data_IF_224704651694
#
_entry.id   IF_224704651694
#
_cell.length_a   1.000
_cell.length_b   1.000
_cell.length_c   1.000
_cell.angle_alpha   90.00
_cell.angle_beta   90.00
_cell.angle_gamma   90.00
#
_symmetry.space_group_name_H-M   'P 1'
#
loop_
_entity.id
_entity.type
_entity.pdbx_description
1 polymer ?
#
# COMPACT_ATOMS: atom_id res chain seq x y z
N UNK A 1 -41.20 -55.78 3.10
CA UNK A 1 -41.52 -55.14 2.18
C UNK A 1 -41.30 -53.62 2.18
N UNK A 2 -40.26 -53.57 2.02
CA UNK A 2 -39.48 -51.77 1.69
C UNK A 2 -38.98 -51.81 0.17
N UNK A 3 -39.58 -51.29 -1.00
CA UNK A 3 -39.36 -51.00 -1.97
C UNK A 3 -39.03 -49.48 -1.80
N UNK A 4 -37.26 -49.05 -2.07
CA UNK A 4 -36.84 -47.49 -2.29
C UNK A 4 -37.50 -47.29 -3.91
N UNK A 5 -37.81 -45.98 -4.01
CA UNK A 5 -37.89 -45.54 -5.67
C UNK A 5 -37.13 -44.73 -5.44
N UNK A 6 -35.43 -44.33 -5.97
CA UNK A 6 -34.65 -43.59 -6.36
C UNK A 6 -35.45 -42.68 -7.35
N UNK A 7 -35.38 -41.34 -7.33
CA UNK A 7 -35.66 -40.60 -8.66
C UNK A 7 -36.19 -39.27 -8.49
N UNK A 8 -34.88 -38.26 -8.30
CA UNK A 8 -35.03 -36.52 -8.38
C UNK A 8 -34.25 -35.79 -7.90
N UNK A 9 -33.15 -36.15 -8.49
CA UNK A 9 -32.08 -35.36 -7.73
C UNK A 9 -30.42 -35.23 -9.33
N UNK A 10 -31.06 -35.36 -10.22
CA UNK A 10 -30.33 -34.97 -11.31
C UNK A 10 -30.04 -33.81 -12.06
N UNK A 11 -31.81 -33.40 -12.28
CA UNK A 11 -32.18 -32.23 -12.98
C UNK A 11 -32.02 -30.85 -12.86
N UNK A 12 -31.89 -30.28 -11.44
CA UNK A 12 -32.05 -29.39 -10.87
C UNK A 12 -30.60 -28.56 -10.35
N UNK A 13 -29.36 -29.70 -10.63
CA UNK A 13 -28.09 -29.12 -10.41
C UNK A 13 -27.41 -28.48 -12.14
N UNK A 14 -27.65 -28.94 -12.70
CA UNK A 14 -27.64 -28.89 -14.26
C UNK A 14 -27.80 -27.87 -15.10
N UNK A 15 -29.18 -27.43 -14.14
CA UNK A 15 -29.61 -26.17 -15.00
C UNK A 15 -29.27 -24.45 -14.47
N UNK A 16 -28.69 -24.84 -13.16
CA UNK A 16 -27.64 -23.84 -12.37
C UNK A 16 -26.47 -23.49 -13.23
N UNK A 17 -25.68 -24.47 -13.53
CA UNK A 17 -24.29 -24.46 -14.32
C UNK A 17 -24.23 -24.06 -15.67
N UNK A 18 -25.05 -23.94 -16.43
CA UNK A 18 -25.36 -23.51 -17.71
C UNK A 18 -25.20 -21.97 -18.12
N UNK A 19 -25.40 -21.40 -17.26
CA UNK A 19 -24.95 -19.85 -17.64
C UNK A 19 -23.56 -19.59 -17.53
N UNK A 20 -23.28 -20.06 -15.82
CA UNK A 20 -21.87 -19.48 -15.49
C UNK A 20 -21.14 -20.37 -16.75
N UNK A 21 -21.32 -21.59 -17.40
CA UNK A 21 -20.38 -22.21 -18.02
C UNK A 21 -20.08 -21.63 -19.84
N UNK A 22 -21.44 -20.94 -19.61
CA UNK A 22 -21.47 -20.10 -21.00
C UNK A 22 -20.43 -18.87 -20.57
N UNK A 23 -20.76 -18.51 -20.03
CA UNK A 23 -20.01 -16.86 -19.33
C UNK A 23 -18.17 -17.37 -19.35
N UNK A 24 -18.27 -18.17 -18.33
CA UNK A 24 -16.93 -18.95 -18.47
C UNK A 24 -15.92 -19.12 -19.95
N UNK A 25 -16.91 -19.69 -20.65
CA UNK A 25 -16.61 -20.30 -22.12
C UNK A 25 -16.75 -19.07 -23.10
N UNK A 26 -17.58 -17.63 -23.12
CA UNK A 26 -17.05 -16.57 -23.62
C UNK A 26 -15.89 -15.59 -23.07
N UNK A 27 -15.81 -15.69 -22.12
CA UNK A 27 -14.88 -15.18 -21.27
C UNK A 27 -13.40 -15.71 -21.95
N UNK A 28 -13.28 -17.54 -21.77
CA UNK A 28 -12.53 -18.22 -22.33
C UNK A 28 -12.35 -17.79 -24.00
N UNK A 29 -12.78 -17.31 -24.53
CA UNK A 29 -12.87 -17.17 -26.31
C UNK A 29 -12.84 -16.12 -26.56
N UNK A 30 -13.06 -14.38 -25.30
CA UNK A 30 -12.29 -13.46 -25.28
C UNK A 30 -11.17 -13.65 -25.29
N UNK A 31 -10.38 -14.23 -24.09
CA UNK A 31 -9.20 -14.35 -23.70
C UNK A 31 -8.10 -14.56 -24.75
N UNK A 32 -8.69 -15.86 -25.44
CA UNK A 32 -8.28 -16.64 -26.42
C UNK A 32 -8.16 -15.48 -28.19
N UNK A 33 -9.16 -14.60 -27.98
CA UNK A 33 -9.00 -13.68 -29.27
C UNK A 33 -7.88 -12.93 -28.77
N UNK A 34 -7.93 -12.05 -27.77
CA UNK A 34 -6.98 -11.30 -27.05
C UNK A 34 -5.71 -11.30 -27.11
N UNK A 35 -5.67 -12.51 -26.74
CA UNK A 35 -4.32 -13.35 -26.62
C UNK A 35 -3.97 -13.76 -28.25
N UNK A 36 -4.68 -14.27 -28.73
CA UNK A 36 -4.47 -14.29 -30.94
C UNK A 36 -3.71 -12.39 -31.20
N UNK A 37 -5.13 -12.24 -31.03
CA UNK A 37 -3.95 -10.61 -31.02
C UNK A 37 -2.88 -10.35 -30.76
N UNK A 38 -2.51 -9.83 -29.28
CA UNK A 38 -1.55 -9.68 -28.73
C UNK A 38 -0.31 -10.72 -29.17
N UNK A 39 -0.16 -12.20 -29.88
CA UNK A 39 0.72 -12.64 -30.08
C UNK A 39 0.99 -12.25 -31.67
N UNK A 40 0.17 -11.79 -32.37
CA UNK A 40 0.38 -11.28 -33.28
C UNK A 40 0.90 -9.66 -33.93
N UNK A 41 0.89 -8.93 -32.88
CA UNK A 41 1.03 -7.67 -32.66
C UNK A 41 3.22 -7.64 -31.70
N UNK A 42 2.67 -8.66 -30.85
CA UNK A 42 4.40 -8.74 -30.09
C UNK A 42 4.96 -9.75 -31.22
N UNK A 43 5.23 -10.29 -32.57
CA UNK A 43 5.34 -10.98 -33.59
C UNK A 43 6.14 -9.71 -34.69
N UNK A 44 5.23 -8.89 -34.52
CA UNK A 44 5.51 -7.66 -35.84
C UNK A 44 6.31 -6.90 -34.91
N UNK A 45 6.58 -6.65 -33.73
CA UNK A 45 7.94 -5.11 -33.13
C UNK A 45 8.85 -6.20 -32.47
N UNK A 46 8.72 -7.57 -32.55
CA UNK A 46 10.44 -8.11 -32.52
C UNK A 46 10.94 -8.02 -33.84
N UNK A 47 10.22 -8.07 -35.11
CA UNK A 47 11.18 -7.98 -36.63
C UNK A 47 11.48 -6.67 -36.68
N UNK A 48 10.69 -5.64 -35.97
CA UNK A 48 10.93 -4.10 -36.24
C UNK A 48 12.29 -3.68 -35.64
N UNK A 49 12.68 -4.39 -34.74
CA UNK A 49 13.68 -4.06 -34.53
C UNK A 49 15.20 -4.61 -34.58
N UNK A 50 14.83 -5.51 -35.16
CA UNK A 50 15.67 -6.87 -36.01
C UNK A 50 16.40 -6.08 -37.05
N UNK A 51 15.89 -5.03 -38.37
CA UNK A 51 15.83 -4.61 -39.01
C UNK A 51 16.65 -3.08 -39.04
N UNK A 52 16.67 -3.05 -38.11
CA UNK A 52 17.39 -1.45 -37.79
C UNK A 52 18.34 -1.60 -37.44
N UNK A 53 19.31 -2.41 -36.96
CA UNK A 53 20.64 -3.29 -36.64
C UNK A 53 21.33 -3.49 -38.27
N UNK A 54 20.92 -3.63 -39.37
CA UNK A 54 22.11 -3.15 -40.64
C UNK A 54 21.37 -2.32 -41.48
N UNK A 55 22.51 -1.48 -41.52
CA UNK A 55 22.18 -0.22 -42.28
C UNK A 55 23.55 0.98 -42.88
N UNK A 56 24.58 0.64 -42.95
CA UNK A 56 25.92 1.47 -43.68
C UNK A 56 25.99 2.55 -43.55
N UNK A 57 27.79 2.04 -43.38
CA UNK A 57 28.85 3.64 -43.08
C UNK A 57 28.58 4.77 -44.15
N UNK A 58 28.59 5.88 -43.42
CA UNK A 58 28.77 7.07 -44.42
C UNK A 58 30.26 7.90 -43.54
N UNK A 59 31.27 8.14 -44.37
CA UNK A 59 32.23 8.49 -44.09
C UNK A 59 32.01 10.71 -43.92
N UNK A 60 32.57 10.90 -42.82
CA UNK A 60 32.27 13.12 -42.89
C UNK A 60 33.33 12.64 -41.77
N UNK A 61 34.75 13.61 -42.29
CA UNK A 61 35.74 14.21 -41.51
C UNK A 61 35.39 15.39 -40.22
N UNK A 62 35.78 15.61 -39.71
CA UNK A 62 35.61 16.47 -38.51
C UNK A 62 35.95 18.19 -38.86
N UNK A 63 35.51 19.12 -38.05
CA UNK A 63 36.23 20.27 -37.89
C UNK A 63 36.49 20.52 -35.95
N UNK A 64 37.02 21.05 -36.03
CA UNK A 64 38.07 20.98 -34.77
C UNK A 64 37.76 22.29 -33.89
N UNK A 65 37.42 22.66 -32.37
CA UNK A 65 37.12 23.31 -31.48
C UNK A 65 37.21 22.50 -30.13
N UNK A 66 37.61 23.45 -29.22
CA UNK A 66 38.18 23.07 -28.10
C UNK A 66 37.78 23.44 -26.72
N UNK A 67 37.33 22.57 -25.61
CA UNK A 67 37.14 22.81 -24.66
C UNK A 67 37.61 21.43 -23.84
N UNK A 68 37.58 21.12 -22.16
CA UNK A 68 37.78 19.98 -21.62
C UNK A 68 36.69 19.87 -20.97
N UNK A 69 35.77 18.44 -21.62
CA UNK A 69 34.37 17.98 -20.76
C UNK A 69 34.74 17.48 -19.56
N UNK A 70 34.47 17.62 -18.35
CA UNK A 70 34.51 16.95 -16.86
C UNK A 70 34.15 15.37 -17.39
N UNK A 71 35.00 14.87 -16.43
CA UNK A 71 35.17 13.34 -16.92
C UNK A 71 34.07 12.57 -16.66
N UNK A 72 33.71 11.36 -17.27
CA UNK A 72 32.97 10.31 -17.74
C UNK A 72 33.22 9.57 -16.12
N UNK A 73 32.62 9.78 -15.26
CA UNK A 73 32.00 9.30 -13.99
C UNK A 73 30.39 8.11 -14.80
N UNK A 74 31.32 6.85 -15.21
CA UNK A 74 29.88 5.67 -15.44
C UNK A 74 29.54 5.27 -13.84
N UNK A 75 29.15 6.11 -13.47
CA UNK A 75 28.25 6.16 -12.42
C UNK A 75 26.98 4.80 -12.36
N UNK A 76 26.90 3.66 -11.71
CA UNK A 76 25.55 2.84 -11.79
C UNK A 76 24.70 3.08 -11.25
N UNK A 77 23.62 4.00 -11.53
CA UNK A 77 22.65 5.17 -11.53
C UNK A 77 21.84 4.72 -11.51
N UNK A 78 21.57 4.56 -9.80
CA UNK A 78 20.06 4.45 -9.12
C UNK A 78 19.10 5.06 -10.52
N UNK A 79 18.27 3.40 -10.83
CA UNK A 79 17.04 4.17 -11.86
C UNK A 79 16.30 4.97 -11.30
N UNK A 80 16.07 6.46 -11.77
CA UNK A 80 15.55 7.45 -11.56
C UNK A 80 14.22 6.80 -10.67
N UNK A 81 13.01 5.84 -11.10
CA UNK A 81 11.79 5.63 -10.11
C UNK A 81 11.99 4.27 -10.03
N UNK A 82 12.64 3.47 -8.63
CA UNK A 82 12.21 2.44 -8.55
C UNK A 82 11.73 1.92 -8.50
N UNK A 83 10.50 2.02 -8.07
CA UNK A 83 9.35 1.78 -7.96
C UNK A 83 7.78 1.87 -8.84
N UNK A 84 8.33 2.76 -9.63
CA UNK A 84 7.30 3.16 -10.76
C UNK A 84 6.81 1.92 -11.66
N UNK A 85 5.60 1.78 -12.07
CA UNK A 85 5.36 0.34 -12.53
C UNK A 85 4.09 -0.41 -12.09
N UNK A 86 3.54 -1.58 -12.09
CA UNK A 86 2.52 -2.48 -11.70
C UNK A 86 1.37 -3.45 -11.95
N UNK A 87 0.86 -3.82 -11.72
CA UNK A 87 -0.58 -4.69 -12.25
C UNK A 87 -1.34 -2.91 -12.47
N UNK A 88 -2.01 -3.52 -13.79
CA UNK A 88 -2.96 -2.21 -14.27
C UNK A 88 -2.26 -1.29 -15.02
N UNK A 89 -0.91 -0.82 -14.66
CA UNK A 89 -0.28 0.19 -15.41
C UNK A 89 -0.40 0.13 -16.80
N UNK A 90 0.14 -1.12 -17.30
CA UNK A 90 -0.31 -1.23 -18.64
C UNK A 90 -0.88 -1.07 -19.66
N UNK A 91 -2.32 -1.54 -18.68
CA UNK A 91 -3.91 -1.52 -19.37
C UNK A 91 -4.33 -0.39 -19.41
N UNK A 92 -3.96 0.46 -18.26
CA UNK A 92 -3.94 1.98 -18.28
C UNK A 92 -3.27 2.77 -19.32
N UNK A 93 -2.15 2.25 -19.69
CA UNK A 93 -1.46 2.92 -20.88
C UNK A 93 -2.01 2.78 -22.57
N UNK A 94 -2.65 1.58 -22.57
CA UNK A 94 -3.14 0.70 -23.47
C UNK A 94 -4.15 1.84 -23.87
N UNK A 95 -5.68 1.80 -22.55
CA UNK A 95 -6.21 3.06 -22.76
C UNK A 95 -6.53 4.31 -22.94
N UNK A 96 -4.70 4.74 -22.89
CA UNK A 96 -4.26 6.18 -23.46
C UNK A 96 -4.31 6.69 -22.16
N UNK A 97 -4.81 6.43 -20.77
CA UNK A 97 -4.76 6.95 -19.55
C UNK A 97 -3.52 7.76 -19.16
N UNK A 98 -2.46 6.95 -19.89
CA UNK A 98 -1.16 6.89 -18.79
C UNK A 98 0.01 7.84 -20.49
N UNK A 99 0.40 8.89 -20.42
CA UNK A 99 1.35 9.16 -20.72
C UNK A 99 2.90 9.12 -19.95
N UNK A 100 3.89 8.99 -20.29
CA UNK A 100 4.87 8.34 -19.73
C UNK A 100 5.83 9.94 -19.13
N UNK A 101 5.24 10.77 -19.14
CA UNK A 101 6.13 12.50 -18.62
C UNK A 101 5.07 12.74 -17.84
N UNK A 102 3.73 12.38 -17.49
CA UNK A 102 2.70 13.17 -17.04
C UNK A 102 1.61 12.17 -16.77
N UNK A 103 2.04 11.24 -15.37
CA UNK A 103 0.82 10.53 -14.89
C UNK A 103 -0.15 11.40 -13.90
N UNK A 104 -1.37 11.55 -15.44
CA UNK A 104 -2.42 12.71 -14.43
C UNK A 104 -3.22 11.57 -13.98
N UNK A 105 -2.66 11.51 -12.51
CA UNK A 105 -3.73 10.40 -11.46
C UNK A 105 -5.15 10.97 -11.07
N UNK A 106 -5.44 12.54 -11.09
CA UNK A 106 -6.47 12.94 -10.92
C UNK A 106 -7.18 12.33 -12.35
N UNK A 107 -7.53 12.93 -13.19
CA UNK A 107 -8.00 12.45 -14.51
C UNK A 107 -8.28 11.03 -14.66
N UNK A 108 -7.74 10.25 -14.07
CA UNK A 108 -7.34 8.56 -13.75
C UNK A 108 -8.69 8.20 -12.53
N UNK A 109 -8.76 8.57 -11.68
CA UNK A 109 -9.41 8.45 -10.52
C UNK A 109 -10.83 9.27 -10.48
N UNK A 110 -10.49 10.25 -11.56
CA UNK A 110 -11.91 10.76 -12.02
C UNK A 110 -12.70 9.84 -12.83
N UNK A 111 -12.47 9.46 -14.20
CA UNK A 111 -12.38 8.43 -14.92
C UNK A 111 -12.58 7.30 -13.87
N UNK A 112 -11.94 6.72 -13.41
CA UNK A 112 -12.93 5.21 -12.59
C UNK A 112 -13.89 5.90 -11.68
N UNK A 113 -14.02 6.61 -11.19
CA UNK A 113 -14.67 7.18 -10.10
C UNK A 113 -16.48 6.80 -11.31
N UNK A 114 -16.64 7.77 -12.25
CA UNK A 114 -17.55 7.88 -13.40
C UNK A 114 -17.96 6.33 -13.61
N UNK A 115 -16.98 5.79 -14.28
CA UNK A 115 -17.02 4.61 -15.07
C UNK A 115 -17.98 3.48 -14.31
N UNK A 116 -17.18 3.18 -12.45
CA UNK A 116 -17.80 3.07 -11.64
C UNK A 116 -19.56 3.15 -11.08
N UNK A 117 -19.26 4.33 -10.80
CA UNK A 117 -20.52 5.12 -10.56
C UNK A 117 -21.57 5.55 -11.30
N UNK A 118 -21.25 6.62 -12.37
CA UNK A 118 -22.07 7.13 -13.02
C UNK A 118 -23.56 5.91 -13.64
N UNK A 119 -22.81 4.98 -14.55
CA UNK A 119 -23.60 3.80 -15.14
C UNK A 119 -24.59 3.28 -13.65
N UNK A 120 -24.31 2.79 -12.70
CA UNK A 120 -25.38 2.79 -11.92
C UNK A 120 -26.54 3.16 -11.45
N UNK A 121 -25.98 4.77 -11.05
CA UNK A 121 -27.25 5.95 -10.59
C UNK A 121 -27.80 5.92 -11.91
N UNK A 122 -27.17 5.68 -13.25
CA UNK A 122 -28.31 5.54 -14.64
C UNK A 122 -29.35 4.38 -14.77
N UNK A 123 -28.51 3.04 -14.25
CA UNK A 123 -29.16 2.16 -14.84
C UNK A 123 -30.37 1.91 -13.12
N UNK A 124 -29.87 2.40 -12.24
CA UNK A 124 -30.89 2.27 -11.06
C UNK A 124 -32.21 3.09 -11.42
N UNK A 125 -32.19 4.29 -12.04
CA UNK A 125 -33.26 5.32 -12.57
C UNK A 125 -34.24 4.56 -13.88
N UNK A 126 -33.55 3.66 -14.05
CA UNK A 126 -34.39 3.09 -15.66
C UNK A 126 -35.89 2.69 -14.89
N UNK A 127 -36.77 2.87 -16.03
CA UNK A 127 -38.60 2.86 -15.54
C UNK A 127 -38.71 1.28 -15.05
N UNK A 128 -39.42 1.08 -14.38
CA UNK A 128 -39.54 -0.51 -13.87
C UNK A 128 -38.50 -1.14 -12.67
N UNK A 129 -37.62 -0.27 -11.97
CA UNK A 129 -36.78 -0.58 -11.12
C UNK A 129 -36.77 0.25 -9.67
N UNK A 130 -36.92 -0.34 -8.90
CA UNK A 130 -36.90 0.48 -7.41
C UNK A 130 -35.51 1.35 -7.03
N UNK A 131 -35.21 2.64 -7.34
CA UNK A 131 -34.00 3.28 -6.83
C UNK A 131 -34.35 4.03 -5.41
N UNK A 132 -35.20 3.98 -4.94
CA UNK A 132 -35.87 4.04 -3.30
C UNK A 132 -34.39 3.51 -2.34
N UNK A 133 -33.65 2.51 -2.92
CA UNK A 133 -33.15 1.90 -2.21
C UNK A 133 -30.92 2.22 -2.53
N UNK A 134 -31.24 2.92 -3.03
CA UNK A 134 -30.09 3.28 -3.95
C UNK A 134 -29.44 4.19 -3.01
N UNK A 135 -30.07 5.57 -2.84
CA UNK A 135 -29.71 6.61 -2.31
C UNK A 135 -29.22 6.63 -1.06
N UNK A 136 -29.84 5.27 -0.10
CA UNK A 136 -29.37 4.94 1.22
C UNK A 136 -28.38 3.94 1.07
N UNK A 137 -27.54 3.64 -0.03
CA UNK A 137 -26.83 2.61 0.10
C UNK A 137 -25.53 3.44 0.13
N UNK A 138 -25.03 3.88 1.57
CA UNK A 138 -24.09 4.55 1.63
C UNK A 138 -22.39 3.49 1.21
N UNK A 139 -22.80 2.62 1.67
CA UNK A 139 -21.34 1.24 1.07
C UNK A 139 -20.79 1.66 -0.47
N UNK A 140 -22.29 1.51 -1.10
CA UNK A 140 -21.98 1.36 -2.53
C UNK A 140 -21.54 2.91 -2.77
N UNK A 141 -21.81 4.14 -2.32
CA UNK A 141 -21.48 5.53 -2.87
C UNK A 141 -20.08 5.61 -2.34
N UNK A 142 -19.60 4.95 -0.64
CA UNK A 142 -17.89 5.02 -0.38
C UNK A 142 -17.15 4.19 -1.59
N UNK A 143 -17.54 3.09 -1.89
CA UNK A 143 -16.67 2.37 -2.40
C UNK A 143 -16.19 2.54 -3.85
N UNK A 144 -17.28 3.54 -4.41
CA UNK A 144 -17.10 3.64 -5.81
C UNK A 144 -16.80 5.83 -5.96
N UNK A 145 -17.11 6.22 -5.31
CA UNK A 145 -16.53 7.67 -4.92
C UNK A 145 -15.85 8.53 -3.68
N UNK A 146 -15.18 7.22 -3.40
CA UNK A 146 -14.70 7.49 -2.11
C UNK A 146 -12.75 6.67 -2.51
N UNK A 147 -13.37 5.49 -2.42
CA UNK A 147 -12.49 3.97 -1.95
C UNK A 147 -11.61 4.44 -3.76
N UNK A 148 -12.38 3.94 -4.87
CA UNK A 148 -12.22 4.06 -5.73
C UNK A 148 -10.89 5.04 -6.46
N UNK A 149 -11.37 6.26 -6.18
CA UNK A 149 -10.90 7.34 -6.76
C UNK A 149 -9.15 7.60 -5.49
N UNK A 150 -9.29 7.11 -4.21
CA UNK A 150 -8.39 7.13 -3.02
C UNK A 150 -7.26 6.25 -3.23
N UNK A 151 -7.88 4.89 -4.16
CA UNK A 151 -6.64 4.26 -4.14
C UNK A 151 -5.60 4.59 -5.23
N UNK A 152 -6.67 5.34 -6.47
CA UNK A 152 -5.68 5.74 -7.75
C UNK A 152 -4.69 6.65 -7.11
N UNK A 153 -5.30 7.61 -6.38
CA UNK A 153 -4.59 9.03 -6.14
C UNK A 153 -3.70 8.35 -5.08
N UNK A 154 -3.25 7.49 -4.00
CA UNK A 154 -2.54 6.91 -3.18
C UNK A 154 -1.48 6.30 -4.33
N UNK A 155 -1.30 6.17 -5.49
CA UNK A 155 -0.14 5.29 -6.51
C UNK A 155 0.34 6.89 -6.95
N UNK A 156 0.06 7.92 -6.80
CA UNK A 156 0.46 9.50 -7.09
C UNK A 156 1.58 9.70 -5.78
N UNK A 157 0.99 9.39 -4.75
CA UNK A 157 1.74 9.69 -2.91
C UNK A 157 2.63 8.75 -2.70
N UNK A 158 2.35 7.49 -2.47
CA UNK A 158 2.71 6.21 -1.80
C UNK A 158 3.92 6.01 -2.58
N UNK A 159 3.52 6.05 -4.08
CA UNK A 159 4.93 5.05 -5.09
C UNK A 159 6.14 6.52 -5.06
N UNK A 160 5.93 7.46 -5.03
CA UNK A 160 7.41 8.24 -5.41
C UNK A 160 8.35 7.92 -3.60
N UNK A 161 7.34 8.13 -2.61
CA UNK A 161 7.84 8.58 -1.47
C UNK A 161 8.60 7.04 -0.85
N UNK A 162 7.64 6.01 -1.67
CA UNK A 162 8.52 4.46 -1.23
C UNK A 162 9.63 4.03 -2.04
N UNK A 163 9.68 4.95 -3.72
CA UNK A 163 10.62 4.67 -4.18
C UNK A 163 12.13 5.68 -3.62
N UNK A 164 12.10 6.83 -3.14
CA UNK A 164 12.67 7.83 -2.85
C UNK A 164 13.56 6.98 -1.23
N UNK A 165 12.25 6.19 -0.39
CA UNK A 165 12.88 5.76 0.75
C UNK A 165 13.99 4.50 0.24
N UNK A 166 13.23 3.41 -0.69
CA UNK A 166 14.56 2.35 -1.46
C UNK A 166 15.94 2.80 -1.99
N UNK A 167 15.83 4.58 -2.45
CA UNK A 167 16.92 4.65 -3.17
C UNK A 167 17.69 5.26 -1.68
N UNK A 168 17.62 5.86 -0.72
CA UNK A 168 17.75 6.39 0.75
C UNK A 168 18.67 5.50 1.21
N UNK A 169 18.55 3.89 0.76
CA UNK A 169 19.76 2.54 1.45
C UNK A 169 21.03 3.18 1.05
N UNK A 170 21.26 3.19 -0.40
CA UNK A 170 22.45 3.51 -0.90
C UNK A 170 22.78 4.97 -0.64
N UNK A 171 22.02 6.04 -0.37
CA UNK A 171 22.64 7.63 -0.39
C UNK A 171 22.85 7.63 0.59
N UNK A 172 22.38 7.13 1.93
CA UNK A 172 22.78 7.26 3.31
C UNK A 172 24.31 6.76 3.67
N UNK A 173 24.33 5.89 2.31
CA UNK A 173 25.99 4.68 3.08
C UNK A 173 25.52 3.51 3.97
N UNK A 174 23.94 3.26 4.16
CA UNK A 174 23.48 2.08 5.36
C UNK A 174 24.29 0.84 5.03
N UNK A 175 24.03 0.99 3.43
CA UNK A 175 24.14 -0.55 2.88
C UNK A 175 25.90 -0.37 2.99
N UNK A 176 26.62 -1.53 3.59
CA UNK A 176 28.36 -1.68 3.21
C UNK A 176 28.43 -1.87 1.72
N UNK A 177 29.99 -0.95 1.53
CA UNK A 177 30.20 -0.84 0.19
C UNK A 177 30.32 -2.01 -0.69
N UNK A 178 30.93 -3.41 0.26
CA UNK A 178 30.82 -3.96 -0.97
C UNK A 178 29.53 -5.14 -1.23
N UNK A 179 28.19 -4.72 -0.83
CA UNK A 179 27.18 -5.26 -0.61
C UNK A 179 26.03 -4.20 -1.92
N UNK A 180 27.17 -3.11 -2.22
CA UNK A 180 26.05 -2.26 -3.28
C UNK A 180 25.64 -3.06 -4.63
N UNK A 181 26.43 -4.36 -5.21
CA UNK A 181 25.67 -4.53 -6.25
C UNK A 181 25.03 -5.49 -5.97
N UNK A 182 24.61 -6.40 -4.92
CA UNK A 182 24.21 -6.82 -4.20
C UNK A 182 22.46 -6.36 -4.26
N UNK A 183 22.42 -5.46 -3.83
CA UNK A 183 21.57 -4.09 -3.67
C UNK A 183 20.87 -3.49 -4.65
N UNK A 184 21.65 -3.53 -6.03
CA UNK A 184 21.09 -2.96 -7.39
C UNK A 184 20.66 -3.93 -7.81
N UNK A 185 21.02 -5.65 -7.56
CA UNK A 185 20.29 -6.43 -8.01
C UNK A 185 18.70 -6.92 -7.34
N UNK A 186 18.81 -6.67 -6.06
CA UNK A 186 17.12 -6.81 -5.14
C UNK A 186 16.62 -5.65 -5.78
N UNK A 187 16.67 -4.26 -6.24
CA UNK A 187 15.52 -3.53 -6.82
C UNK A 187 15.78 -3.75 -8.28
N UNK A 188 15.91 -4.38 -9.10
CA UNK A 188 16.18 -4.40 -10.64
C UNK A 188 15.16 -6.12 -10.58
N UNK A 189 15.46 -6.84 -9.22
CA UNK A 189 14.79 -8.08 -9.42
C UNK A 189 12.77 -7.53 -8.91
N UNK A 190 12.97 -6.59 -8.09
CA UNK A 190 11.77 -5.80 -7.66
C UNK A 190 10.61 -5.33 -8.27
N UNK A 191 11.78 -4.51 -9.66
CA UNK A 191 11.28 -3.81 -10.43
C UNK A 191 10.85 -4.83 -11.52
N UNK A 192 11.33 -5.54 -11.82
CA UNK A 192 11.27 -6.55 -12.84
C UNK A 192 9.61 -7.48 -12.35
N UNK A 193 9.54 -8.05 -11.10
CA UNK A 193 8.26 -8.52 -10.85
C UNK A 193 6.86 -7.59 -10.69
N UNK A 194 7.61 -5.84 -10.63
CA UNK A 194 6.42 -5.28 -10.70
C UNK A 194 5.83 -5.30 -11.79
N UNK A 195 6.61 -5.34 -13.54
CA UNK A 195 6.14 -4.95 -14.16
C UNK A 195 6.21 -6.42 -15.22
N UNK A 196 6.09 -7.64 -14.46
CA UNK A 196 5.29 -8.61 -15.21
C UNK A 196 4.18 -8.65 -15.57
N UNK A 197 3.79 -9.30 -16.72
CA UNK A 197 2.39 -9.06 -17.44
C UNK A 197 1.31 -10.27 -16.34
N UNK A 198 1.81 -11.47 -16.63
CA UNK A 198 1.35 -12.18 -15.31
C UNK A 198 0.75 -11.86 -14.18
N UNK A 199 1.28 -10.87 -13.54
CA UNK A 199 0.87 -10.49 -12.20
C UNK A 199 -0.29 -9.68 -12.24
N UNK A 200 -0.74 -8.80 -13.70
CA UNK A 200 -1.61 -8.04 -14.28
C UNK A 200 -2.71 -9.53 -14.37
N UNK A 201 -2.51 -10.22 -15.19
CA UNK A 201 -3.39 -11.26 -15.43
C UNK A 201 -3.83 -12.05 -14.29
N UNK A 202 -3.11 -12.12 -13.14
CA UNK A 202 -3.32 -12.67 -11.95
C UNK A 202 -4.43 -11.98 -11.23
N UNK A 203 -3.66 -10.87 -11.33
CA UNK A 203 -5.04 -9.90 -10.24
C UNK A 203 -6.16 -9.67 -11.05
N UNK A 204 -6.57 -9.53 -11.93
CA UNK A 204 -7.72 -9.97 -12.89
C UNK A 204 -8.71 -11.33 -12.24
N UNK A 205 -7.72 -12.13 -12.78
CA UNK A 205 -8.36 -13.15 -12.50
C UNK A 205 -8.65 -13.41 -10.89
N UNK A 206 -7.85 -13.01 -10.27
CA UNK A 206 -8.58 -13.54 -8.84
C UNK A 206 -9.34 -12.54 -8.24
N UNK A 207 -9.59 -11.37 -9.09
CA UNK A 207 -10.60 -10.41 -8.69
C UNK A 207 -12.22 -11.19 -9.51
N UNK A 208 -12.03 -11.92 -10.37
CA UNK A 208 -12.73 -12.42 -10.57
C UNK A 208 -13.32 -14.05 -10.10
N UNK A 209 -12.31 -14.46 -9.62
CA UNK A 209 -12.54 -15.82 -8.88
C UNK A 209 -13.32 -15.23 -7.61
N UNK A 210 -12.82 -14.38 -6.84
CA UNK A 210 -12.91 -13.23 -5.40
C UNK A 210 -15.12 -13.33 -5.56
N UNK A 211 -15.12 -12.45 -6.94
CA UNK A 211 -16.56 -12.04 -6.86
C UNK A 211 -17.22 -13.08 -7.22
N UNK A 212 -17.20 -14.84 -8.41
CA UNK A 212 -17.60 -15.60 -8.15
C UNK A 212 -17.97 -16.36 -6.78
N UNK A 213 -17.47 -16.43 -5.79
CA UNK A 213 -16.87 -17.03 -4.95
C UNK A 213 -18.27 -16.39 -3.65
N UNK A 214 -18.12 -15.00 -3.92
CA UNK A 214 -18.87 -13.65 -2.76
C UNK A 214 -20.41 -14.44 -3.93
N UNK A 215 -20.36 -14.26 -5.18
CA UNK A 215 -21.88 -14.41 -5.62
C UNK A 215 -22.30 -15.93 -5.29
N UNK A 216 -21.73 -16.79 -5.14
CA UNK A 216 -21.91 -18.05 -4.46
C UNK A 216 -22.27 -18.59 -3.00
N UNK A 217 -21.81 -17.37 -1.96
CA UNK A 217 -21.78 -17.38 -0.68
C UNK A 217 -22.56 -16.93 -0.28
N UNK A 218 -23.63 -15.84 -0.86
CA UNK A 218 -24.34 -14.81 -0.03
C UNK A 218 -25.46 -15.01 -0.80
N UNK A 219 -26.55 -15.44 0.03
CA UNK A 219 -27.95 -15.44 -0.40
C UNK A 219 -28.01 -13.73 -0.80
N UNK A 220 -29.25 -13.61 -1.45
CA UNK A 220 -30.12 -12.39 -1.93
C UNK A 220 -30.13 -11.63 -0.73
N UNK A 221 -30.21 -12.32 0.48
CA UNK A 221 -30.96 -11.75 1.22
C UNK A 221 -30.24 -10.37 1.65
N UNK A 222 -30.49 -9.23 2.61
CA UNK A 222 -30.11 -8.09 2.34
C UNK A 222 -29.15 -7.17 1.43
N UNK A 223 -29.23 -7.75 0.17
CA UNK A 223 -28.82 -7.03 -0.65
C UNK A 223 -30.05 -5.93 -1.23
N UNK A 224 -29.40 -4.64 -1.47
CA UNK A 224 -30.23 -3.51 -2.01
C UNK A 224 -31.27 -4.07 -2.83
N UNK A 225 -32.75 -3.79 -2.67
CA UNK A 225 -33.50 -3.93 -3.95
C UNK A 225 -33.01 -3.33 -5.16
N UNK A 226 -32.69 -1.92 -5.56
CA UNK A 226 -32.01 -1.65 -6.53
C UNK A 226 -31.12 -2.57 -7.17
N UNK A 227 -30.66 -3.28 -6.60
CA UNK A 227 -29.42 -4.10 -7.43
C UNK A 227 -29.87 -5.82 -7.84
N UNK A 228 -31.12 -5.98 -7.15
CA UNK A 228 -31.84 -7.44 -7.31
C UNK A 228 -33.41 -7.07 -8.07
N UNK A 229 -33.85 -8.16 -9.00
CA UNK A 229 -35.05 -8.32 -9.49
C UNK A 229 -35.74 -9.57 -9.20
N UNK A 230 -36.55 -9.54 -8.51
CA UNK A 230 -37.58 -10.82 -8.11
C UNK A 230 -38.22 -11.30 -9.64
N UNK A 231 -37.79 -12.68 -9.80
CA UNK A 231 -38.68 -13.16 -10.90
C UNK A 231 -39.17 -15.09 -10.60
N UNK A 232 -40.18 -15.19 -11.03
CA UNK A 232 -40.79 -16.32 -10.77
C UNK A 232 -39.80 -17.60 -10.82
N UNK A 233 -38.40 -17.46 -10.84
CA UNK A 233 -37.55 -18.83 -10.74
C UNK A 233 -36.92 -18.23 -9.87
N UNK A 234 -36.62 -16.96 -9.12
CA UNK A 234 -36.06 -16.78 -7.95
C UNK A 234 -35.40 -15.20 -8.11
N UNK A 235 -34.84 -14.71 -7.08
CA UNK A 235 -33.54 -13.36 -7.33
C UNK A 235 -32.46 -13.17 -8.57
N UNK A 236 -32.41 -12.41 -9.16
CA UNK A 236 -31.39 -12.53 -10.28
C UNK A 236 -30.94 -10.73 -10.03
N UNK A 237 -29.89 -10.58 -10.36
CA UNK A 237 -29.24 -9.39 -10.42
C UNK A 237 -29.96 -8.06 -11.64
N UNK A 238 -30.26 -7.23 -11.19
CA UNK A 238 -30.90 -5.99 -12.17
C UNK A 238 -29.64 -5.57 -12.87
N UNK A 239 -29.84 -4.75 -14.40
CA UNK A 239 -28.92 -4.16 -14.96
C UNK A 239 -27.96 -3.78 -14.35
N UNK A 240 -28.27 -2.65 -13.15
CA UNK A 240 -27.31 -1.86 -12.28
C UNK A 240 -26.57 -3.16 -11.58
N UNK A 241 -27.45 -3.82 -11.02
CA UNK A 241 -26.32 -5.37 -10.20
C UNK A 241 -25.56 -6.15 -11.11
N UNK A 242 -25.74 -6.03 -12.50
CA UNK A 242 -25.26 -6.65 -13.50
C UNK A 242 -23.44 -5.81 -13.91
N UNK A 243 -23.40 -4.22 -14.25
CA UNK A 243 -22.73 -3.46 -14.02
C UNK A 243 -22.01 -3.39 -12.69
N UNK A 244 -22.33 -3.48 -11.56
CA UNK A 244 -21.86 -3.76 -10.31
C UNK A 244 -20.97 -5.17 -10.22
N UNK A 245 -21.38 -5.86 -10.67
CA UNK A 245 -21.00 -7.53 -10.63
C UNK A 245 -19.83 -7.54 -11.52
N UNK A 246 -20.03 -7.05 -12.98
CA UNK A 246 -18.82 -7.12 -13.80
C UNK A 246 -17.78 -6.32 -14.30
N UNK A 247 -17.97 -4.82 -13.85
CA UNK A 247 -17.54 -3.67 -14.00
C UNK A 247 -16.81 -2.94 -12.71
N UNK A 248 -17.62 -2.68 -11.99
CA UNK A 248 -17.24 -1.56 -10.79
C UNK A 248 -17.01 -2.48 -9.88
N UNK A 249 -17.16 -3.71 -9.10
CA UNK A 249 -16.45 -4.59 -8.52
C UNK A 249 -15.64 -5.34 -8.92
N UNK A 250 -15.35 -5.38 -9.92
CA UNK A 250 -13.74 -5.73 -10.77
C UNK A 250 -12.87 -4.81 -9.99
N UNK A 251 -13.13 -3.63 -10.79
CA UNK A 251 -12.15 -2.25 -10.94
C UNK A 251 -11.48 -2.41 -9.57
N UNK A 252 -12.83 -2.17 -8.61
CA UNK A 252 -12.14 -2.02 -6.80
C UNK A 252 -11.08 -3.17 -6.67
N UNK A 253 -11.51 -4.66 -6.68
CA UNK A 253 -11.09 -5.44 -6.33
C UNK A 253 -9.93 -5.47 -7.37
N UNK A 254 -9.77 -5.19 -8.63
CA UNK A 254 -8.10 -5.38 -9.43
C UNK A 254 -7.39 -3.92 -8.67
N UNK A 255 -8.07 -3.00 -8.34
CA UNK A 255 -6.73 -1.93 -7.62
C UNK A 255 -6.95 -1.80 -6.52
N UNK A 256 -7.73 -3.04 -5.43
CA UNK A 256 -7.05 -3.33 -4.04
C UNK A 256 -5.98 -4.87 -4.31
N UNK A 257 -5.94 -5.44 -5.06
CA UNK A 257 -5.28 -6.40 -4.78
C UNK A 257 -3.65 -6.42 -5.77
N UNK A 258 -4.13 -5.12 -6.62
CA UNK A 258 -2.78 -4.47 -6.68
C UNK A 258 -1.80 -3.55 -5.89
N UNK A 259 -2.64 -3.27 -4.74
CA UNK A 259 -2.03 -2.33 -3.76
C UNK A 259 -1.53 -3.72 -2.87
N UNK A 260 -2.24 -4.59 -2.71
CA UNK A 260 -1.62 -6.44 -1.73
C UNK A 260 -0.39 -6.45 -2.19
N UNK A 261 -0.70 -6.73 -3.71
CA UNK A 261 0.88 -7.43 -4.33
C UNK A 261 2.19 -6.28 -4.11
N UNK A 262 1.93 -5.13 -4.56
CA UNK A 262 3.10 -4.21 -4.18
C UNK A 262 3.45 -3.92 -2.73
N UNK A 263 2.25 -4.30 -1.47
CA UNK A 263 3.20 -4.10 -0.25
C UNK A 263 3.66 -5.45 0.00
N UNK A 264 3.17 -6.38 -0.69
CA UNK A 264 3.69 -8.13 -0.70
C UNK A 264 5.40 -7.54 -1.44
N UNK A 265 5.63 -6.76 -2.18
CA UNK A 265 6.90 -6.68 -3.08
C UNK A 265 7.92 -5.54 -2.11
N UNK A 266 6.88 -5.02 -1.59
CA UNK A 266 8.19 -3.77 -0.40
C UNK A 266 8.18 -4.68 0.98
N UNK A 267 7.77 -5.71 1.17
CA UNK A 267 7.61 -6.54 2.11
C UNK A 267 9.16 -7.30 1.61
N UNK A 268 8.79 -7.84 0.67
CA UNK A 268 9.97 -8.67 0.04
C UNK A 268 11.24 -8.08 -0.30
N UNK A 269 11.44 -6.61 -0.89
CA UNK A 269 12.67 -6.35 -1.03
C UNK A 269 12.93 -5.41 0.27
N UNK A 270 11.93 -5.39 1.60
CA UNK A 270 12.83 -4.90 3.00
C UNK A 270 13.68 -5.79 3.73
N UNK A 271 12.48 -7.24 3.51
CA UNK A 271 13.36 -8.38 3.99
C UNK A 271 14.64 -9.17 2.79
N UNK A 272 14.89 -8.79 1.54
CA UNK A 272 16.37 -9.11 0.93
C UNK A 272 16.79 -8.16 1.49
N UNK A 273 16.53 -7.03 1.66
CA UNK A 273 17.58 -5.99 2.15
C UNK A 273 18.40 -6.00 3.56
N UNK A 274 16.81 -6.39 4.44
CA UNK A 274 17.91 -7.08 5.91
C UNK A 274 18.57 -8.77 6.37
N UNK A 275 18.74 -8.83 4.81
CA UNK A 275 20.34 -9.71 4.66
C UNK A 275 21.36 -9.66 4.14
N UNK A 276 21.23 -8.06 3.99
CA UNK A 276 22.67 -7.54 3.70
C UNK A 276 23.37 -7.07 4.67
N UNK A 277 24.70 -7.00 4.79
CA UNK A 277 25.48 -6.11 5.89
C UNK A 277 25.19 -4.45 5.86
N UNK A 278 24.06 -4.10 6.98
CA UNK A 278 23.87 -2.84 6.76
C UNK A 278 24.69 -2.33 8.81
N UNK A 279 25.32 -1.36 7.65
CA UNK A 279 26.44 -0.48 9.03
C UNK A 279 25.56 0.64 10.02
N UNK A 280 24.53 -0.51 10.88
CA UNK A 280 23.98 0.38 11.94
C UNK A 280 24.65 1.04 13.27
N UNK A 281 24.29 2.22 13.39
CA UNK A 281 25.14 3.56 14.11
C UNK A 281 24.44 3.43 15.35
N UNK A 282 24.67 2.48 16.69
CA UNK A 282 23.75 2.71 17.49
C UNK A 282 23.01 4.02 18.29
N UNK A 283 23.97 4.94 18.45
CA UNK A 283 24.07 5.95 18.73
C UNK A 283 23.28 7.15 17.82
N UNK A 284 22.80 6.78 16.60
CA UNK A 284 22.19 7.28 15.44
C UNK A 284 20.92 8.72 15.76
N UNK A 285 21.42 9.58 15.49
CA UNK A 285 20.20 10.47 16.39
C UNK A 285 18.44 10.24 15.78
N UNK A 286 18.58 9.16 15.14
CA UNK A 286 17.07 8.92 14.58
C UNK A 286 16.31 7.76 15.72
N UNK A 287 16.99 7.80 16.60
CA UNK A 287 16.65 6.58 17.61
C UNK A 287 16.60 5.18 17.30
N UNK A 288 16.26 4.70 15.65
CA UNK A 288 16.28 3.56 14.76
C UNK A 288 17.87 3.22 14.31
N UNK A 289 18.95 3.28 14.81
CA UNK A 289 20.34 2.95 14.47
C UNK A 289 20.69 3.44 12.77
N UNK A 290 19.95 4.51 12.09
CA UNK A 290 20.18 5.04 10.99
C UNK A 290 18.86 4.73 9.84
N UNK A 291 17.72 3.26 10.32
CA UNK A 291 17.01 3.33 9.61
C UNK A 291 15.50 3.61 9.63
N UNK A 292 15.45 5.11 10.77
CA UNK A 292 14.35 5.98 10.90
C UNK A 292 13.46 6.17 9.70
N UNK A 293 14.36 6.48 8.72
CA UNK A 293 13.64 6.70 7.64
C UNK A 293 12.41 5.78 6.65
N UNK A 294 12.94 4.55 7.06
CA UNK A 294 12.24 3.36 6.74
C UNK A 294 10.50 3.45 7.41
N UNK A 295 10.43 4.22 8.36
CA UNK A 295 9.72 3.79 9.51
C UNK A 295 8.25 5.57 8.50
N UNK A 296 9.12 6.23 7.77
CA UNK A 296 8.36 7.33 6.72
C UNK A 296 7.63 6.01 5.76
N UNK A 297 7.83 5.22 5.82
CA UNK A 297 6.58 4.66 4.72
C UNK A 297 4.90 4.50 5.50
N UNK A 298 5.24 3.83 6.25
CA UNK A 298 3.92 4.28 7.00
C UNK A 298 3.06 5.35 7.06
N UNK A 299 3.96 6.64 6.79
CA UNK A 299 2.95 7.77 6.69
C UNK A 299 2.65 8.04 4.98
N UNK A 300 3.74 7.09 4.12
CA UNK A 300 3.14 7.34 2.85
C UNK A 300 1.95 6.33 2.51
N UNK A 301 1.68 5.25 3.34
CA UNK A 301 0.11 4.77 3.12
C UNK A 301 -0.77 5.11 3.99
N UNK A 302 -0.60 6.28 4.65
CA UNK A 302 -1.86 7.38 4.65
C UNK A 302 -3.23 7.41 3.91
N UNK A 303 -2.74 7.85 2.69
CA UNK A 303 -4.15 7.50 2.19
C UNK A 303 -4.89 6.69 1.59
N UNK A 304 -3.69 5.02 1.60
CA UNK A 304 -4.56 3.74 1.21
C UNK A 304 -5.40 3.39 2.97
N UNK A 305 -4.89 3.74 3.85
CA UNK A 305 -5.72 3.58 5.06
C UNK A 305 -7.10 4.18 5.49
N UNK A 306 -6.65 5.47 4.53
CA UNK A 306 -8.07 6.10 4.54
C UNK A 306 -9.50 5.51 3.24
N UNK A 307 -8.78 4.70 2.68
CA UNK A 307 -9.62 4.18 1.48
C UNK A 307 -9.86 3.26 2.32
N UNK A 308 -9.22 1.99 3.05
CA UNK A 308 -10.02 1.00 3.54
C UNK A 308 -10.66 1.72 4.74
N UNK A 309 -10.51 2.66 5.31
CA UNK A 309 -11.49 3.19 6.27
C UNK A 309 -12.68 2.97 5.85
N UNK A 310 -12.74 3.93 4.53
CA UNK A 310 -14.11 4.23 3.63
C UNK A 310 -15.00 3.55 3.29
N UNK A 311 -13.99 2.13 3.11
CA UNK A 311 -14.94 1.04 2.83
C UNK A 311 -15.56 0.39 3.70
N UNK A 312 -15.21 0.05 4.71
CA UNK A 312 -15.31 0.00 6.41
C UNK A 312 -16.63 0.97 6.79
N UNK A 313 -16.28 1.98 6.66
CA UNK A 313 -17.03 2.72 7.12
C UNK A 313 -18.60 2.94 6.19
N UNK A 314 -18.42 3.12 4.94
CA UNK A 314 -19.71 2.59 4.30
C UNK A 314 -20.55 1.58 4.88
N UNK A 315 -19.83 0.18 4.69
CA UNK A 315 -20.42 -0.52 5.06
C UNK A 315 -21.35 -0.85 6.70
N UNK A 316 -20.26 0.05 7.99
CA UNK A 316 -21.53 0.37 8.97
C UNK A 316 -22.33 1.43 8.73
N UNK A 317 -21.87 2.33 7.83
CA UNK A 317 -23.15 3.01 7.26
C UNK A 317 -24.57 2.72 7.41
N UNK A 318 -23.98 1.95 6.36
CA UNK A 318 -25.78 0.58 5.71
C UNK A 318 -25.95 -0.18 6.96
N UNK A 319 -25.38 -0.40 8.02
CA UNK A 319 -25.99 -1.23 8.97
C UNK A 319 -26.52 -0.04 10.34
N UNK A 320 -26.33 1.05 10.44
CA UNK A 320 -26.48 2.09 11.17
C UNK A 320 -28.41 2.81 10.31
N UNK A 321 -28.20 2.95 9.51
CA UNK A 321 -29.22 3.33 8.57
C UNK A 321 -29.92 2.12 8.72
N UNK A 322 -29.77 1.33 8.52
CA UNK A 322 -30.82 -0.31 8.83
C UNK A 322 -31.48 -0.43 10.03
N UNK A 323 -30.63 0.48 11.13
CA UNK A 323 -31.54 0.25 12.33
C UNK A 323 -30.38 -0.26 13.53
N UNK A 324 -29.29 -0.38 12.74
CA UNK A 324 -28.28 -0.96 14.11
C UNK A 324 -27.71 -0.04 15.19
N UNK A 325 -27.26 -0.16 16.32
CA UNK A 325 -26.81 0.38 17.08
C UNK A 325 -25.09 1.08 16.70
N UNK A 326 -24.99 2.15 17.03
CA UNK A 326 -23.46 2.65 16.56
C UNK A 326 -22.34 1.84 18.11
N UNK A 327 -22.89 1.55 19.33
CA UNK A 327 -22.28 0.92 20.10
C UNK A 327 -21.66 -0.51 19.70
N UNK A 328 -22.24 -1.13 18.57
CA UNK A 328 -22.45 -2.23 18.61
C UNK A 328 -21.05 -2.53 17.46
N UNK A 329 -20.50 -1.30 17.50
CA UNK A 329 -19.69 -1.14 15.94
C UNK A 329 -18.14 -0.73 16.61
N UNK A 330 -18.03 -0.63 17.74
CA UNK A 330 -16.85 0.18 18.06
C UNK A 330 -15.77 -0.38 18.16
N UNK A 331 -15.62 -2.14 18.67
CA UNK A 331 -15.21 -3.11 18.71
C UNK A 331 -14.29 -3.50 17.24
N UNK A 332 -15.44 -3.42 16.32
CA UNK A 332 -15.12 -3.01 14.58
C UNK A 332 -13.75 -2.65 14.39
N UNK A 333 -14.20 -1.06 14.52
CA UNK A 333 -13.70 0.17 14.09
C UNK A 333 -12.05 -0.48 15.06
N UNK A 334 -12.29 -1.17 16.46
CA UNK A 334 -10.70 -0.53 17.06
C UNK A 334 -9.83 -1.63 16.47
N UNK A 335 -10.33 -2.63 16.14
CA UNK A 335 -10.09 -3.95 15.67
C UNK A 335 -9.70 -3.20 14.11
N UNK A 336 -10.37 -2.94 13.24
CA UNK A 336 -10.26 -2.69 11.95
C UNK A 336 -8.59 -1.22 11.72
N UNK A 337 -8.58 -0.53 12.80
CA UNK A 337 -7.56 0.26 12.62
C UNK A 337 -6.34 -0.02 13.12
N UNK A 338 -6.20 -1.06 14.34
CA UNK A 338 -5.07 -1.52 14.85
C UNK A 338 -5.08 -2.50 13.82
N UNK A 339 -5.67 -3.19 13.18
CA UNK A 339 -5.42 -4.21 12.06
C UNK A 339 -4.57 -2.90 10.81
N UNK A 340 -5.10 -2.51 10.50
CA UNK A 340 -4.44 -1.10 9.31
C UNK A 340 -2.74 -0.86 9.85
N UNK A 341 -2.92 -0.37 11.52
CA UNK A 341 -1.55 -0.17 11.70
C UNK A 341 -0.69 -1.20 11.50
N UNK A 342 -1.02 -2.50 12.12
CA UNK A 342 -0.16 -3.89 11.74
C UNK A 342 0.54 -4.25 10.54
N UNK A 343 -1.01 -4.13 9.21
CA UNK A 343 -0.73 -4.75 8.14
C UNK A 343 0.37 -3.96 7.37
N UNK A 344 0.27 -2.72 7.45
CA UNK A 344 1.20 -1.31 6.66
C UNK A 344 2.80 -1.76 7.13
N UNK A 345 2.67 -2.14 8.90
CA UNK A 345 3.99 -1.78 9.52
C UNK A 345 4.94 -3.10 9.73
N UNK A 346 3.57 -3.99 9.68
CA UNK A 346 4.11 -5.67 9.62
C UNK A 346 5.61 -5.61 8.63
N UNK A 347 5.94 -5.35 7.77
CA UNK A 347 7.14 -5.35 6.24
C UNK A 347 8.19 -5.09 7.32
N UNK A 348 8.31 -4.31 8.22
CA UNK A 348 8.92 -3.19 9.03
C UNK A 348 10.37 -4.64 10.54
N UNK A 349 9.48 -5.32 10.64
CA UNK A 349 9.81 -6.36 11.91
C UNK A 349 10.65 -7.29 10.57
N UNK A 350 10.83 -7.13 9.85
CA UNK A 350 12.23 -7.64 9.20
C UNK A 350 13.80 -7.15 9.30
N UNK A 351 13.77 -5.86 9.83
CA UNK A 351 14.89 -5.53 10.21
C UNK A 351 14.74 -5.77 12.20
N UNK A 352 14.32 -6.26 12.83
CA UNK A 352 13.93 -6.42 14.09
C UNK A 352 15.68 -7.19 15.17
N UNK A 353 16.08 -8.48 14.05
CA UNK A 353 17.25 -9.39 14.42
C UNK A 353 18.50 -7.92 14.30
N UNK A 354 18.76 -7.86 13.14
CA UNK A 354 19.99 -6.27 12.92
C UNK A 354 19.70 -5.27 14.40
N UNK A 355 18.47 -4.93 14.44
CA UNK A 355 18.42 -3.35 15.31
C UNK A 355 18.56 -4.58 16.66
N UNK A 356 18.43 -5.39 17.08
CA UNK A 356 18.66 -6.14 18.47
C UNK A 356 20.39 -6.12 18.68
N UNK A 357 20.65 -6.83 17.62
CA UNK A 357 22.27 -7.00 17.23
C UNK A 357 22.92 -5.51 17.30
N UNK A 358 22.67 -4.80 16.58
CA UNK A 358 23.28 -3.27 16.79
C UNK A 358 22.98 -2.71 18.75
N UNK A 359 21.73 -3.34 19.20
CA UNK A 359 21.56 -2.86 20.30
C UNK A 359 22.15 -3.33 20.80
N UNK A 360 22.54 -4.49 21.31
CA UNK A 360 23.03 -5.21 22.42
C UNK A 360 24.70 -4.87 21.93
N UNK A 361 25.18 -4.51 20.76
CA UNK A 361 26.87 -4.04 20.57
C UNK A 361 26.92 -3.05 21.12
N UNK A 362 26.37 -1.91 20.77
CA UNK A 362 25.75 -0.42 21.51
C UNK A 362 25.63 -0.31 22.63
N UNK A 363 24.92 -0.88 23.69
CA UNK A 363 25.35 -1.28 25.01
C UNK A 363 26.12 -1.53 25.49
N UNK A 364 26.74 -2.49 24.93
CA UNK A 364 28.46 -2.75 25.72
C UNK A 364 29.28 -2.43 25.05
N UNK A 365 29.68 -1.45 24.26
CA UNK A 365 30.73 -0.84 23.79
C UNK A 365 30.56 0.65 24.09
N UNK A 366 29.39 1.47 24.45
CA UNK A 366 28.91 2.53 24.76
C UNK A 366 28.97 2.71 26.47
N UNK A 367 28.48 1.65 26.89
CA UNK A 367 28.47 1.32 28.36
C UNK A 367 29.71 1.64 29.06
N UNK A 368 30.51 0.57 28.16
CA UNK A 368 32.01 0.05 28.59
C UNK A 368 32.88 1.87 28.16
N UNK A 369 32.31 2.66 27.39
CA UNK A 369 33.20 3.95 27.44
C UNK A 369 32.74 4.53 28.19
N UNK A 370 31.60 4.88 28.65
CA UNK A 370 31.09 5.72 29.93
C UNK A 370 31.43 5.38 30.75
N UNK A 371 31.87 3.74 31.58
CA UNK A 371 32.31 3.16 32.76
C UNK A 371 33.57 3.84 33.02
N UNK A 372 34.30 3.52 31.91
CA UNK A 372 35.49 3.91 31.90
C UNK A 372 35.96 5.81 31.86
N UNK A 373 35.09 6.32 31.37
CA UNK A 373 34.95 7.72 31.65
C UNK A 373 34.87 8.18 32.67
N UNK A 374 33.54 7.93 33.33
CA UNK A 374 33.12 7.95 34.70
C UNK A 374 33.95 7.61 35.83
N UNK A 375 34.31 6.45 36.30
CA UNK A 375 35.82 6.28 36.92
C UNK A 375 37.22 7.28 36.91
N UNK A 376 37.31 8.11 36.37
CA UNK A 376 38.69 8.69 35.20
C UNK A 376 38.02 9.94 35.92
N UNK A 377 36.52 10.45 35.53
CA UNK A 377 35.59 11.54 36.11
C UNK A 377 35.66 11.38 37.94
N UNK A 378 35.26 10.68 38.32
CA UNK A 378 35.37 11.11 39.75
C UNK A 378 36.62 11.03 40.60
N UNK A 379 37.54 9.77 40.06
CA UNK A 379 39.02 9.88 40.30
C UNK A 379 39.57 11.56 40.59
N UNK A 380 39.32 12.17 39.39
CA UNK A 380 39.69 13.68 39.19
C UNK A 380 39.21 14.29 40.01
N UNK A 381 38.03 14.41 40.08
CA UNK A 381 36.95 15.90 40.89
C UNK A 381 36.54 15.19 41.72
N UNK A 382 35.97 13.99 42.11
CA UNK A 382 35.42 13.72 43.73
C UNK A 382 36.73 13.13 44.90
N UNK A 383 37.99 12.69 44.34
CA UNK A 383 38.62 11.94 45.46
C UNK A 383 39.84 12.96 45.36
N UNK A 384 39.74 14.37 44.78
CA UNK A 384 40.78 15.12 44.91
C UNK A 384 40.46 16.43 45.57
N UNK A 385 40.51 16.50 46.76
CA UNK A 385 40.02 17.85 47.57
C UNK A 385 40.60 19.39 46.78
N UNK A 386 41.55 18.97 46.26
CA UNK A 386 42.59 20.40 46.23
C UNK A 386 41.60 21.02 44.67
N UNK A 387 41.55 19.62 43.78
CA UNK A 387 40.83 20.51 42.29
C UNK A 387 39.58 20.64 42.76
N UNK A 388 38.80 20.37 43.48
CA UNK A 388 37.64 20.92 43.95
C UNK A 388 37.08 22.68 44.28
N UNK A 389 38.23 23.64 44.56
CA UNK A 389 38.28 24.99 45.39
C UNK A 389 38.69 25.63 43.74
N UNK A 390 38.97 25.33 42.56
CA UNK A 390 38.94 26.19 41.71
C UNK A 390 37.89 25.64 40.63
N UNK A 391 36.96 27.09 40.00
CA UNK A 391 35.66 27.02 39.27
C UNK A 391 35.43 26.14 39.28
N UNK A 392 35.19 24.88 39.28
CA UNK A 392 34.44 23.63 38.48
C UNK A 392 33.56 23.88 37.41
N UNK A 393 33.05 25.14 37.41
CA UNK A 393 31.97 25.40 36.33
C UNK A 393 32.44 25.59 34.71
N UNK A 394 34.05 26.40 34.97
CA UNK A 394 34.97 27.18 34.12
C UNK A 394 35.48 25.73 33.18
N UNK A 395 35.20 24.23 33.40
CA UNK A 395 36.74 23.37 33.36
C UNK A 395 35.75 22.79 31.94
N UNK A 396 36.01 22.32 30.86
CA UNK A 396 35.60 21.59 30.18
C UNK A 396 35.48 20.45 30.13
N UNK A 397 35.95 19.80 31.35
CA UNK A 397 35.29 18.14 31.25
C UNK A 397 34.03 17.83 31.96
N UNK A 398 33.45 18.42 32.51
CA UNK A 398 31.69 18.55 32.85
C UNK A 398 30.99 18.60 31.63
N UNK A 399 31.49 19.72 30.38
CA UNK A 399 30.68 19.36 29.11
C UNK A 399 31.15 18.19 28.18
N UNK A 400 32.26 18.25 28.66
CA UNK A 400 32.96 16.63 27.83
C UNK A 400 31.87 15.38 28.96
N UNK A 401 31.97 15.54 29.72
CA UNK A 401 30.59 14.22 30.66
C UNK A 401 29.46 14.36 29.67
N UNK A 402 28.74 15.71 29.96
CA UNK A 402 27.26 15.67 29.55
C UNK A 402 27.34 15.53 28.05
N UNK A 403 28.07 15.63 27.29
CA UNK A 403 28.27 15.01 25.45
C UNK A 403 28.71 13.55 26.05
N UNK A 404 29.39 12.92 26.18
CA UNK A 404 29.74 11.64 25.88
C UNK A 404 28.33 10.56 26.65
N UNK A 405 27.95 11.05 27.72
CA UNK A 405 26.53 10.43 28.41
C UNK A 405 25.55 10.24 27.81
N UNK A 406 25.24 11.62 27.11
CA UNK A 406 23.80 12.04 26.07
C UNK A 406 24.09 10.84 24.88
N UNK A 407 25.49 10.58 24.48
CA UNK A 407 25.63 10.05 23.08
C UNK A 407 25.65 8.30 23.77
N UNK A 408 25.83 7.69 24.77
CA UNK A 408 25.34 6.77 25.83
C UNK A 408 23.40 6.67 25.66
N UNK A 409 23.08 7.62 26.62
CA UNK A 409 21.66 7.74 26.56
C UNK A 409 20.78 7.49 25.57
N UNK A 410 21.37 8.28 23.96
CA UNK A 410 20.82 7.59 22.72
C UNK A 410 21.00 6.14 22.75
N UNK A 411 22.24 5.26 22.94
CA UNK A 411 22.24 4.33 22.55
C UNK A 411 21.10 3.32 23.48
N UNK A 412 20.95 3.69 24.94
CA UNK A 412 20.32 3.27 25.55
C UNK A 412 18.96 3.71 24.95
N UNK A 413 18.48 3.91 24.41
CA UNK A 413 17.04 4.37 24.28
C UNK A 413 16.72 4.25 23.04
N UNK A 414 17.85 3.34 22.16
CA UNK A 414 17.27 2.88 20.77
C UNK A 414 16.08 1.91 20.77
N UNK A 415 15.47 2.32 19.91
CA UNK A 415 14.12 1.60 19.24
C UNK A 415 14.47 0.34 18.69
N UNK A 416 13.88 -0.77 18.86
CA UNK A 416 13.87 -1.99 18.09
C UNK A 416 13.55 -2.65 16.87
N UNK A 417 12.38 -1.25 16.80
CA UNK A 417 12.00 -1.59 15.25
C UNK A 417 12.27 -0.18 14.64
N UNK A 418 12.41 0.27 13.30
CA UNK A 418 12.53 1.34 12.69
C UNK A 418 11.20 2.29 12.42
N UNK A 419 10.52 2.31 13.33
CA UNK A 419 9.15 2.53 13.63
C UNK A 419 8.99 3.77 14.81
N UNK A 420 8.55 5.12 14.00
CA UNK A 420 8.47 6.45 14.88
C UNK A 420 6.86 6.43 15.36
N UNK A 421 6.47 6.69 16.66
CA UNK A 421 5.09 7.10 17.26
C UNK A 421 4.18 7.66 16.02
N UNK A 422 5.00 9.02 15.88
CA UNK A 422 4.49 10.01 15.19
C UNK A 422 3.54 9.39 13.72
N UNK A 423 4.58 8.63 12.97
CA UNK A 423 3.91 7.79 11.64
C UNK A 423 2.60 6.76 12.04
N UNK A 424 3.01 6.28 13.07
CA UNK A 424 1.97 5.59 13.94
C UNK A 424 0.78 5.99 13.57
N UNK A 425 0.76 6.82 14.88
CA UNK A 425 -0.27 7.98 15.12
C UNK A 425 -0.94 8.26 13.79
N UNK A 426 -0.43 8.94 12.92
CA UNK A 426 -0.97 9.34 11.52
C UNK A 426 -1.23 8.51 10.77
N UNK A 427 -0.89 7.35 10.38
CA UNK A 427 -1.67 6.08 10.12
C UNK A 427 -3.29 6.00 10.67
N UNK A 428 -2.70 5.51 12.22
CA UNK A 428 -4.11 5.35 12.62
C UNK A 428 -5.48 5.93 12.61
N UNK A 429 -5.10 7.77 12.60
CA UNK A 429 -5.71 8.74 12.27
C UNK A 429 -6.81 8.86 10.98
N UNK A 430 -5.78 8.58 9.51
CA UNK A 430 -5.99 8.53 8.33
C UNK A 430 -6.88 7.46 8.54
N UNK A 431 -7.13 5.94 8.69
CA UNK A 431 -7.65 4.85 9.04
C UNK A 431 -9.03 5.37 9.92
N UNK A 432 -9.23 6.25 11.05
CA UNK A 432 -10.34 6.60 11.65
C UNK A 432 -11.12 7.54 10.96
N UNK A 433 -10.54 8.25 10.22
CA UNK A 433 -11.16 9.77 9.50
C UNK A 433 -12.36 9.31 8.70
N UNK A 434 -12.70 8.16 7.83
CA UNK A 434 -13.82 8.12 7.38
C UNK A 434 -14.89 7.22 8.31
N UNK A 435 -14.68 7.05 9.75
CA UNK A 435 -15.36 6.82 10.88
C UNK A 435 -16.21 8.07 11.09
N UNK A 436 -16.14 8.79 11.08
CA UNK A 436 -16.29 10.66 11.56
C UNK A 436 -17.52 10.73 11.17
N UNK A 437 -18.19 10.41 9.71
CA UNK A 437 -19.51 10.84 9.12
C UNK A 437 -20.44 9.84 9.52
N UNK A 438 -19.84 8.54 9.94
CA UNK A 438 -20.87 7.47 10.42
C UNK A 438 -21.27 7.88 11.92
N UNK A 439 -20.43 8.17 12.77
CA UNK A 439 -20.29 8.82 13.76
C UNK A 439 -21.42 10.05 13.71
N UNK A 440 -21.81 10.92 12.74
CA UNK A 440 -22.74 11.76 12.85
C UNK A 440 -24.00 11.38 11.77
N UNK A 441 -24.19 10.36 11.52
CA UNK A 441 -25.35 10.07 10.87
C UNK A 441 -25.95 9.22 12.56
N UNK A 442 -25.41 9.11 13.44
CA UNK A 442 -25.91 8.14 14.49
C UNK A 442 -26.52 9.18 15.38
N UNK A 443 -25.60 10.25 15.95
CA UNK A 443 -25.90 10.76 16.91
C UNK A 443 -26.04 12.52 16.40
N UNK A 444 -27.32 13.48 16.57
CA UNK A 444 -27.28 14.88 16.31
C UNK A 444 -25.87 15.40 16.75
N UNK A 445 -25.51 16.14 16.16
CA UNK A 445 -24.19 17.02 15.91
C UNK A 445 -24.39 17.65 17.59
N UNK A 446 -25.54 18.44 17.95
CA UNK A 446 -25.75 19.08 19.26
C UNK A 446 -25.46 18.08 20.59
N UNK A 447 -25.92 16.95 20.27
CA UNK A 447 -25.04 15.71 21.89
C UNK A 447 -23.78 15.59 21.67
N UNK A 448 -22.92 15.23 20.55
CA UNK A 448 -21.46 15.71 20.63
C UNK A 448 -21.25 16.53 21.28
N UNK A 449 -21.26 17.78 20.71
CA UNK A 449 -20.88 19.05 20.97
C UNK A 449 -21.33 19.41 22.99
N UNK A 450 -22.48 18.96 23.44
CA UNK A 450 -23.19 18.94 24.78
C UNK A 450 -21.57 17.75 25.34
N UNK A 451 -21.83 16.86 24.90
CA UNK A 451 -20.87 15.73 25.66
C UNK A 451 -19.12 16.34 26.11
N UNK A 452 -18.56 17.16 24.20
CA UNK A 452 -17.65 17.11 24.88
C UNK A 452 -17.12 18.18 25.61
N UNK A 453 -18.51 19.49 25.73
CA UNK A 453 -18.29 20.49 26.39
C UNK A 453 -18.28 20.11 28.02
N UNK A 454 -18.79 18.96 28.35
CA UNK A 454 -19.65 18.12 29.91
C UNK A 454 -17.90 17.75 30.05
N UNK A 455 -17.44 17.51 29.33
CA UNK A 455 -15.96 16.92 29.53
C UNK A 455 -14.67 17.93 29.91
N UNK A 456 -14.72 18.75 29.06
CA UNK A 456 -13.78 20.00 29.18
C UNK A 456 -13.91 20.81 30.10
N UNK A 457 -15.06 21.22 30.61
CA UNK A 457 -15.57 22.25 31.35
C UNK A 457 -16.42 21.20 32.77
#
# INVERSE_FOLDING_TARGET
>A
MLSISAGATQGETEHRLTPVLRIARSVGQALQHVMKVILRDGAAHSVSLTTRMGGTAGMQKPPVGSGPAPGNQGGTAVPDKPFSGGPLYKIQGLVGLLHVDKPNVGRRALFAMVLCWLPLACLSALPGYDNSSFWPDFGTHARYLIVVPLLILAEGICIPRIGALASHFLESGIVAEEETQAFLDILASTQRLLNMLWMEIAVILLAYLCIAAIYDARPFDGVPAWLIVGTPAGKIPSPAGWWGLLVSLPVMLCLLLSWVWRLCLWGRFLFLVSRLKLRLIPAHPDGAAGLGFVGYSSQAFAVLATALGALVAGAIANSIYAGASLTSYHYVVLFFVVGVVLFFNFPLLVFLDQMLRAWRRGTLEYGGLADRFGLEFERKWLQDPQMAHESMMDRPDFSSATDLYQVVDRVYGMWLIPLHPKSVAMLAIAAFIPFIPVALIALPFDAIVDKLTGLLF
#
